data_IF_697988066546
#
_entry.id   IF_697988066546
#
_cell.length_a   1.000
_cell.length_b   1.000
_cell.length_c   1.000
_cell.angle_alpha   90.00
_cell.angle_beta   90.00
_cell.angle_gamma   90.00
#
_symmetry.space_group_name_H-M   'P 1'
#
loop_
_entity.id
_entity.type
_entity.pdbx_description
1 polymer ?
#
# COMPACT_ATOMS: atom_id res chain seq x y z
N UNK A 1 8.88 10.72 -8.27
CA UNK A 1 9.91 10.32 -8.85
C UNK A 1 11.11 10.27 -7.48
N UNK A 2 11.24 8.49 -7.39
CA UNK A 2 12.19 8.31 -5.98
C UNK A 2 13.72 8.54 -6.10
N UNK A 3 14.25 7.87 -6.78
CA UNK A 3 15.30 7.81 -7.59
C UNK A 3 16.46 7.19 -6.26
N UNK A 4 15.92 5.83 -5.66
CA UNK A 4 16.06 5.53 -4.65
C UNK A 4 16.54 5.77 -3.06
N UNK A 5 15.96 7.81 -3.30
CA UNK A 5 15.46 7.95 -1.85
C UNK A 5 14.20 8.16 -1.29
N UNK A 6 13.92 8.24 0.57
CA UNK A 6 12.83 8.35 0.45
C UNK A 6 12.76 9.55 1.85
N UNK A 7 11.26 10.12 1.78
CA UNK A 7 11.53 11.11 2.98
C UNK A 7 10.37 11.38 3.30
N UNK A 8 9.89 12.39 3.90
CA UNK A 8 8.26 12.35 5.01
C UNK A 8 7.46 13.03 3.43
N UNK A 9 7.65 13.59 2.96
CA UNK A 9 7.04 14.25 1.76
C UNK A 9 6.83 12.90 0.58
N UNK A 10 7.23 12.12 0.07
CA UNK A 10 7.12 11.10 -0.41
C UNK A 10 6.28 10.15 0.09
N UNK A 11 6.73 9.69 1.23
CA UNK A 11 5.70 9.12 2.11
C UNK A 11 4.51 9.61 2.23
N UNK A 12 4.14 10.81 2.46
CA UNK A 12 2.94 11.43 2.40
C UNK A 12 2.33 11.54 1.29
N UNK A 13 2.83 11.60 0.43
CA UNK A 13 2.20 11.20 -0.87
C UNK A 13 1.22 9.98 -1.13
N UNK A 14 2.51 9.22 -1.01
CA UNK A 14 1.98 7.77 -1.37
C UNK A 14 0.90 7.35 -0.51
N UNK A 15 1.05 7.85 1.03
CA UNK A 15 -0.27 7.61 1.91
C UNK A 15 -1.83 8.42 1.72
N UNK A 16 -1.25 9.62 0.77
CA UNK A 16 -2.94 10.17 0.39
C UNK A 16 -3.20 9.39 -0.97
N UNK A 17 -2.59 9.07 -2.02
CA UNK A 17 -2.45 8.15 -3.04
C UNK A 17 -3.40 7.20 -2.84
N UNK A 18 -2.97 6.08 -1.99
CA UNK A 18 -3.54 5.03 -1.38
C UNK A 18 -4.70 4.99 -0.71
N UNK A 19 -4.88 6.26 0.56
CA UNK A 19 -6.09 6.16 1.14
C UNK A 19 -7.01 7.15 0.19
N UNK A 20 -6.98 7.64 -0.64
CA UNK A 20 -7.70 8.16 -1.70
C UNK A 20 -8.46 7.33 -2.84
N UNK A 21 -7.77 6.20 -2.99
CA UNK A 21 -8.14 5.47 -3.40
C UNK A 21 -9.50 3.84 -2.78
N UNK A 22 -8.94 3.97 -1.22
CA UNK A 22 -9.57 3.22 -0.42
C UNK A 22 -10.77 3.82 -0.13
N UNK A 23 -10.78 5.18 0.21
CA UNK A 23 -11.88 5.91 0.09
C UNK A 23 -13.13 5.89 -0.73
N UNK A 24 -12.34 6.01 -1.72
CA UNK A 24 -13.12 6.00 -3.30
C UNK A 24 -13.81 4.43 -3.66
N UNK A 25 -12.88 3.52 -3.34
CA UNK A 25 -13.74 1.93 -3.31
C UNK A 25 -14.77 1.76 -2.13
N UNK A 26 -14.46 2.59 -0.84
CA UNK A 26 -15.56 2.12 0.40
C UNK A 26 -17.00 3.04 -0.47
N UNK A 27 -16.81 4.06 -0.82
CA UNK A 27 -17.96 4.97 -1.23
C UNK A 27 -18.99 4.15 -2.78
N UNK A 28 -17.62 3.74 -3.08
CA UNK A 28 -18.37 2.86 -4.49
C UNK A 28 -19.05 1.65 -3.75
N UNK A 29 -18.96 1.11 -2.97
CA UNK A 29 -19.67 0.23 -2.11
C UNK A 29 -18.88 -1.18 -2.26
N UNK A 30 -17.54 -1.36 -3.12
CA UNK A 30 -16.79 -2.81 -3.36
C UNK A 30 -16.63 -3.48 -2.09
N UNK A 31 -16.24 -4.68 -2.11
CA UNK A 31 -15.83 -5.50 -1.33
C UNK A 31 -14.23 -5.54 -1.30
N UNK A 32 -13.66 -5.51 -2.19
CA UNK A 32 -12.35 -5.51 -2.67
C UNK A 32 -12.17 -4.64 -3.44
N UNK A 33 -10.20 -4.55 -3.59
CA UNK A 33 -9.11 -3.41 -4.08
C UNK A 33 -8.18 -4.10 -4.06
N UNK A 34 -7.52 -3.71 -4.95
CA UNK A 34 -5.77 -4.41 -5.64
C UNK A 34 -5.33 -3.46 -5.80
N UNK A 35 -3.56 -3.08 -5.29
CA UNK A 35 -3.02 -2.18 -6.01
C UNK A 35 -1.83 -2.65 -6.03
N UNK A 36 -1.11 -2.44 -7.22
CA UNK A 36 0.55 -2.71 -7.35
C UNK A 36 1.31 -1.84 -6.32
N UNK A 37 2.45 -2.37 -6.27
CA UNK A 37 3.81 -1.60 -5.32
C UNK A 37 3.80 -0.25 -6.01
N UNK A 38 2.80 0.59 -5.97
CA UNK A 38 2.98 1.81 -6.37
C UNK A 38 4.01 2.87 -5.97
N UNK A 39 5.10 3.09 -7.17
CA UNK A 39 6.09 3.64 -7.38
C UNK A 39 7.42 2.94 -6.68
N UNK A 40 7.32 1.94 -6.66
CA UNK A 40 8.75 1.10 -6.61
C UNK A 40 9.06 0.41 -7.83
N UNK A 41 8.66 0.80 -9.13
CA UNK A 41 8.98 0.42 -10.11
C UNK A 41 9.87 1.33 -10.65
N UNK A 42 9.15 1.79 -12.14
CA UNK A 42 10.11 3.09 -12.85
C UNK A 42 10.37 4.47 -11.87
N UNK A 43 9.98 4.59 -10.71
CA UNK A 43 10.02 5.70 -10.02
C UNK A 43 11.12 5.09 -8.88
N UNK A 44 11.14 4.19 -8.73
CA UNK A 44 12.92 3.94 -7.92
C UNK A 44 12.46 4.62 -6.24
N UNK A 45 11.33 3.95 -5.73
CA UNK A 45 10.69 3.92 -4.28
C UNK A 45 11.29 2.60 -3.79
N UNK A 46 12.09 2.87 -2.89
CA UNK A 46 12.69 1.68 -1.89
C UNK A 46 11.11 0.76 -1.68
N UNK A 47 11.26 -0.30 -2.19
CA UNK A 47 9.75 -1.65 -2.14
C UNK A 47 9.56 -1.38 -0.78
N UNK A 48 10.47 -1.39 -0.07
CA UNK A 48 10.12 -2.18 1.84
C UNK A 48 9.60 -0.79 2.34
N UNK A 49 9.80 0.53 2.09
CA UNK A 49 9.17 1.76 2.51
C UNK A 49 7.78 1.83 1.78
N UNK A 50 7.83 1.55 0.73
CA UNK A 50 6.55 1.55 -0.20
C UNK A 50 5.19 0.51 0.84
N UNK A 51 6.19 -0.80 0.79
CA UNK A 51 4.99 -1.51 1.93
C UNK A 51 4.75 -1.58 2.95
N UNK A 52 6.04 -0.71 3.89
CA UNK A 52 5.55 -0.35 5.27
C UNK A 52 4.65 0.85 5.42
N UNK A 53 4.54 1.36 4.34
CA UNK A 53 3.36 3.12 4.14
C UNK A 53 1.90 2.02 3.76
N UNK A 54 1.97 1.11 2.66
CA UNK A 54 0.95 0.75 2.31
C UNK A 54 0.20 0.20 3.14
N UNK A 55 1.11 -0.75 4.16
CA UNK A 55 0.48 -1.80 5.31
C UNK A 55 -0.04 -0.82 6.70
N UNK A 56 0.16 0.57 6.71
CA UNK A 56 0.10 1.98 7.65
C UNK A 56 -1.26 1.70 7.21
N UNK A 57 -1.38 2.61 6.04
CA UNK A 57 -2.85 3.01 5.39
C UNK A 57 -3.81 2.51 5.85
N UNK A 58 -3.50 0.73 4.94
CA UNK A 58 -4.81 0.00 5.29
C UNK A 58 -5.09 -0.83 6.78
N UNK A 59 -4.24 -0.52 7.29
CA UNK A 59 -4.63 -0.98 8.64
C UNK A 59 -5.33 0.02 9.25
N UNK A 60 -5.15 1.36 9.52
CA UNK A 60 -5.42 2.57 9.88
C UNK A 60 -6.88 2.90 9.07
N UNK A 61 -6.93 2.59 7.59
CA UNK A 61 -8.45 2.67 7.58
C UNK A 61 -9.27 1.57 7.47
N UNK A 62 -9.07 0.38 6.96
CA UNK A 62 -10.66 -0.49 7.04
C UNK A 62 -11.26 -0.71 7.91
N UNK A 63 -10.19 -0.56 9.44
CA UNK A 63 -11.46 -0.56 10.86
C UNK A 63 -12.86 0.14 10.25
N UNK A 64 -12.44 1.64 9.63
CA UNK A 64 -13.50 2.51 9.37
C UNK A 64 -14.95 2.20 8.19
N UNK A 65 -14.23 1.19 7.34
CA UNK A 65 -14.79 0.94 6.39
C UNK A 65 -15.98 0.14 6.13
N UNK A 66 -17.04 1.00 4.98
CA UNK A 66 -18.26 0.58 5.72
C UNK A 66 -18.79 -0.69 4.96
N UNK A 67 -17.96 -0.98 3.39
CA UNK A 67 -18.36 -1.68 2.87
C UNK A 67 -16.85 -2.90 2.16
N UNK A 68 -15.96 -1.83 1.78
CA UNK A 68 -14.44 -2.44 1.81
C UNK A 68 -13.98 -3.32 2.83
N UNK A 69 -13.55 -4.62 2.24
CA UNK A 69 -13.23 -5.42 3.46
C UNK A 69 -11.79 -6.47 3.38
N UNK A 70 -11.54 -6.57 1.47
CA UNK A 70 -10.34 -7.16 1.26
C UNK A 70 -9.44 -5.71 0.13
N UNK A 71 -8.16 -5.99 0.85
CA UNK A 71 -7.08 -4.86 0.08
C UNK A 71 -6.34 -6.12 -0.16
N UNK A 72 -5.68 -6.08 -1.51
CA UNK A 72 -4.43 -6.62 -2.04
C UNK A 72 -3.44 -5.83 -2.34
N UNK A 73 -1.96 -6.23 -1.99
CA UNK A 73 -0.79 -5.54 -2.50
C UNK A 73 -0.41 -7.09 -3.79
N UNK A 74 -0.15 -6.38 -5.07
CA UNK A 74 0.16 -7.18 -5.98
C UNK A 74 1.30 -7.08 -6.29
N UNK A 75 2.21 -8.10 -6.47
CA UNK A 75 3.46 -7.92 -6.46
C UNK A 75 3.92 -9.36 -7.50
N UNK A 76 4.34 -8.40 -8.97
CA UNK A 76 5.20 -8.98 -9.80
C UNK A 76 6.31 -10.17 -9.69
N UNK A 77 7.11 -9.98 -8.87
CA UNK A 77 8.06 -11.07 -8.79
C UNK A 77 8.21 -11.81 -7.22
N UNK A 78 8.37 -13.07 -7.64
CA UNK A 78 8.27 -13.56 -6.04
C UNK A 78 9.50 -13.22 -5.01
N UNK A 79 10.40 -12.24 -5.44
CA UNK A 79 11.41 -11.63 -4.49
C UNK A 79 10.74 -10.82 -4.07
N UNK A 80 10.02 -10.04 -4.46
CA UNK A 80 9.35 -8.66 -3.44
C UNK A 80 8.38 -9.22 -3.21
N UNK A 81 7.81 -10.14 -3.29
CA UNK A 81 6.47 -10.75 -2.78
C UNK A 81 7.11 -11.46 -1.52
N UNK A 82 8.54 -12.27 -1.13
CA UNK A 82 9.15 -12.53 0.02
C UNK A 82 9.42 -11.77 0.83
N UNK A 83 9.81 -10.31 -0.01
CA UNK A 83 10.45 -8.77 0.94
C UNK A 83 9.14 -8.39 1.77
N UNK A 84 8.32 -8.34 0.80
CA UNK A 84 6.74 -7.66 1.51
C UNK A 84 6.27 -8.69 2.72
N UNK A 85 6.54 -10.21 2.42
CA UNK A 85 5.39 -11.13 3.12
C UNK A 85 6.49 -10.63 4.73
N UNK A 86 7.93 -10.26 4.66
CA UNK A 86 8.48 -10.12 5.74
C UNK A 86 8.35 -8.43 7.05
N UNK A 87 7.36 -7.93 5.78
CA UNK A 87 7.21 -6.41 6.65
C UNK A 87 5.24 -6.75 6.96
N UNK A 88 4.96 -7.28 6.41
CA UNK A 88 3.21 -7.76 6.48
C UNK A 88 3.06 -8.65 7.95
N UNK A 89 4.08 -9.50 8.15
CA UNK A 89 4.30 -10.51 9.17
C UNK A 89 4.69 -9.79 10.23
N UNK A 90 5.02 -8.56 10.51
CA UNK A 90 5.69 -8.34 11.85
C UNK A 90 4.41 -7.14 12.52
N UNK A 91 3.37 -7.28 11.30
CA UNK A 91 1.92 -6.32 11.99
C UNK A 91 0.81 -7.16 12.41
N UNK A 92 0.94 -8.38 12.12
CA UNK A 92 -0.25 -8.71 12.20
C UNK A 92 -1.54 -8.31 11.49
N UNK A 93 -2.46 -10.25 11.07
CA UNK A 93 -3.68 -9.79 10.63
C UNK A 93 -4.72 -9.96 11.21
#
# INVERSE_FOLDING_TARGET
YCGGSWDEDKKSKLKLAILGALKKADELGVKSIAFPAISAGIYGCPLEKVVETFVEVVKEFLPSAKSLREVFLVLYSQEDYEKALKIVGQGGV
#
